data_IF_413059691396
#
_entry.id   IF_413059691396
#
_cell.length_a   1.000
_cell.length_b   1.000
_cell.length_c   1.000
_cell.angle_alpha   90.00
_cell.angle_beta   90.00
_cell.angle_gamma   90.00
#
_symmetry.space_group_name_H-M   'P 1'
#
loop_
_entity.id
_entity.type
_entity.pdbx_description
1 polymer ?
#
# COMPACT_ATOMS: atom_id res chain seq x y z
N UNK A 1 -8.60 4.99 6.53
CA UNK A 1 -8.29 3.43 7.44
C UNK A 1 -6.48 3.91 8.24
N UNK A 2 -5.49 3.65 6.90
CA UNK A 2 -4.21 4.19 7.20
C UNK A 2 -3.48 5.29 7.36
N UNK A 3 -4.64 6.39 7.02
CA UNK A 3 -4.14 8.17 7.61
C UNK A 3 -3.94 7.68 9.20
N UNK A 4 -5.16 7.49 9.44
CA UNK A 4 -5.58 7.37 10.98
C UNK A 4 -4.88 6.12 11.71
N UNK A 5 -4.30 5.21 10.92
CA UNK A 5 -2.92 4.57 11.72
C UNK A 5 -2.05 5.06 12.00
N UNK A 6 -1.08 5.61 10.48
CA UNK A 6 -0.45 6.82 11.02
C UNK A 6 -0.12 7.59 11.57
N UNK A 7 -1.54 8.37 12.40
CA UNK A 7 -1.69 9.25 13.09
C UNK A 7 -1.43 8.88 14.76
N UNK A 8 -1.69 7.29 15.28
CA UNK A 8 -1.49 6.81 15.87
C UNK A 8 -0.01 5.66 16.06
N UNK A 9 0.66 6.18 15.15
CA UNK A 9 2.18 5.81 15.12
C UNK A 9 1.92 4.43 14.70
N UNK A 10 0.74 3.80 13.85
CA UNK A 10 0.43 2.47 13.64
C UNK A 10 0.89 2.40 11.87
N UNK A 11 1.83 1.25 11.44
CA UNK A 11 1.81 1.06 10.49
C UNK A 11 0.50 0.29 9.97
N UNK A 12 0.40 0.64 8.61
CA UNK A 12 -0.20 -0.60 8.00
C UNK A 12 0.06 -1.42 5.95
N UNK A 13 -0.35 -2.31 5.88
CA UNK A 13 -0.67 -2.87 4.34
C UNK A 13 -2.21 -3.20 3.86
N UNK A 14 -2.29 -2.19 2.70
CA UNK A 14 -3.80 -2.69 2.13
C UNK A 14 -3.46 -4.04 1.29
N UNK A 15 -3.96 -5.11 1.45
CA UNK A 15 -3.24 -6.12 0.59
C UNK A 15 -5.24 -6.45 -0.49
N UNK A 16 -4.87 -6.69 -1.46
CA UNK A 16 -5.74 -6.71 -2.54
C UNK A 16 -5.50 -8.59 -3.06
N UNK A 17 -4.24 -8.91 -2.83
CA UNK A 17 -3.97 -10.20 -3.39
C UNK A 17 -4.26 -11.23 -2.14
N UNK A 18 -5.20 -11.46 -2.03
CA UNK A 18 -6.18 -12.03 -1.07
C UNK A 18 -6.60 -13.34 -1.56
N UNK A 19 -6.61 -14.61 -0.54
CA UNK A 19 -7.38 -15.87 -0.68
C UNK A 19 -8.79 -15.43 -0.54
N UNK A 20 -9.84 -15.08 -1.27
CA UNK A 20 -10.87 -14.56 -1.32
C UNK A 20 -11.80 -15.94 -0.39
N UNK A 21 -11.94 -17.11 -1.39
CA UNK A 21 -12.53 -18.67 -1.03
C UNK A 21 -11.94 -18.81 0.92
N UNK A 22 -10.37 -18.66 1.03
CA UNK A 22 -10.00 -19.35 2.17
C UNK A 22 -10.54 -18.45 3.30
N UNK A 23 -10.74 -16.68 3.13
CA UNK A 23 -10.88 -15.67 3.96
C UNK A 23 -12.50 -15.69 4.41
N UNK A 24 -12.72 -16.02 3.24
CA UNK A 24 -15.07 -16.38 3.79
C UNK A 24 -14.69 -17.75 5.16
N UNK A 25 -14.14 -18.71 4.38
CA UNK A 25 -13.87 -19.89 5.30
C UNK A 25 -13.96 -19.31 7.09
N UNK A 26 -12.69 -18.80 7.05
CA UNK A 26 -12.04 -18.40 7.80
C UNK A 26 -12.84 -17.48 8.84
N UNK A 27 -13.39 -16.50 8.07
CA UNK A 27 -14.21 -15.44 8.65
C UNK A 27 -15.70 -15.81 9.08
N UNK A 28 -15.84 -16.84 8.73
CA UNK A 28 -17.37 -17.70 8.74
C UNK A 28 -18.55 -16.26 7.83
N UNK A 29 -17.89 -15.86 6.63
CA UNK A 29 -18.93 -14.35 5.77
C UNK A 29 -19.43 -15.05 5.29
N UNK A 30 -20.76 -14.06 5.67
CA UNK A 30 -22.01 -14.26 4.99
C UNK A 30 -21.67 -14.09 3.31
N UNK A 31 -22.89 -14.80 2.25
CA UNK A 31 -22.97 -14.97 1.18
C UNK A 31 -22.99 -13.50 -0.08
N UNK A 32 -23.92 -12.85 1.16
CA UNK A 32 -24.16 -11.37 0.28
C UNK A 32 -22.84 -10.04 0.45
N UNK A 33 -21.78 -11.02 1.31
CA UNK A 33 -20.26 -9.74 1.82
C UNK A 33 -19.26 -10.50 0.87
N UNK A 34 -18.41 -9.62 0.22
CA UNK A 34 -17.44 -9.62 -0.32
C UNK A 34 -15.76 -9.22 0.24
N UNK A 35 -14.75 -9.79 0.25
CA UNK A 35 -13.51 -9.52 0.63
C UNK A 35 -12.95 -8.39 -0.03
N UNK A 36 -13.17 -7.37 -0.24
CA UNK A 36 -12.63 -7.09 -1.55
C UNK A 36 -10.92 -6.09 -1.21
N UNK A 37 -10.92 -6.44 -0.02
CA UNK A 37 -9.44 -5.78 0.61
C UNK A 37 -9.02 -6.18 1.98
N UNK A 38 -8.44 -6.53 2.47
CA UNK A 38 -7.55 -6.82 3.95
C UNK A 38 -6.45 -5.80 4.17
N UNK A 39 -6.62 -4.71 5.25
CA UNK A 39 -6.01 -3.98 5.87
C UNK A 39 -5.02 -4.87 7.12
N UNK A 40 -3.76 -4.73 6.71
CA UNK A 40 -2.75 -5.66 7.48
C UNK A 40 -2.55 -4.25 8.67
N UNK A 41 -2.43 -3.81 10.08
CA UNK A 41 -2.28 -3.01 10.83
C UNK A 41 -1.11 -3.59 12.00
N UNK A 42 -0.46 -2.70 12.45
CA UNK A 42 0.26 -3.54 12.97
C UNK A 42 1.39 -1.86 13.88
N UNK A 43 2.59 -2.03 15.00
CA UNK A 43 3.99 -1.17 14.89
C UNK A 43 4.96 -1.65 13.92
N UNK A 44 5.05 -0.83 12.90
CA UNK A 44 6.25 -0.64 11.66
C UNK A 44 7.47 -1.19 12.43
N UNK A 45 7.70 -2.15 11.38
CA UNK A 45 9.07 -2.93 11.94
C UNK A 45 10.16 -2.84 10.96
N UNK A 46 9.95 -1.76 10.05
CA UNK A 46 11.06 -1.56 8.90
C UNK A 46 11.03 0.02 8.79
N UNK A 47 12.36 0.51 8.38
CA UNK A 47 12.44 1.76 7.94
C UNK A 47 12.18 1.78 6.08
N UNK A 48 10.64 2.63 6.00
CA UNK A 48 10.67 3.17 4.76
C UNK A 48 10.79 4.74 4.22
N UNK A 49 11.55 4.49 2.79
CA UNK A 49 11.93 5.83 1.98
C UNK A 49 11.37 6.26 0.66
N UNK A 50 10.66 7.17 0.71
CA UNK A 50 10.33 7.26 -0.78
C UNK A 50 11.68 7.87 -1.46
N UNK A 51 11.91 7.89 -2.45
CA UNK A 51 12.25 8.62 -3.74
C UNK A 51 11.41 8.69 -5.30
N UNK A 52 12.53 9.60 -5.62
CA UNK A 52 11.84 9.94 -6.62
C UNK A 52 12.60 8.89 -8.03
N UNK A 53 11.27 8.39 -8.73
CA UNK A 53 11.85 7.26 -9.81
C UNK A 53 10.48 6.74 -10.28
N UNK A 54 10.63 6.42 -11.12
CA UNK A 54 9.18 5.35 -11.75
C UNK A 54 9.52 4.33 -11.75
N UNK A 55 8.29 3.58 -10.82
CA UNK A 55 7.59 2.16 -10.31
C UNK A 55 7.95 1.05 -11.28
N UNK A 56 7.34 1.61 -12.72
CA UNK A 56 7.80 -0.29 -13.62
C UNK A 56 8.99 -0.22 -14.01
N UNK A 57 10.00 0.90 -13.58
CA UNK A 57 11.61 0.84 -14.42
C UNK A 57 11.94 0.18 -13.00
N UNK A 58 11.71 0.56 -11.84
CA UNK A 58 12.19 0.02 -10.81
C UNK A 58 11.56 -0.22 -9.94
N UNK A 59 10.71 -1.25 -9.44
CA UNK A 59 10.03 -1.48 -8.25
C UNK A 59 10.44 -1.54 -7.24
N UNK A 60 10.06 -1.45 -6.15
CA UNK A 60 10.66 -1.08 -4.52
C UNK A 60 11.32 -2.15 -4.07
N UNK A 61 12.23 -2.11 -3.70
CA UNK A 61 13.40 -2.71 -3.15
C UNK A 61 14.39 -2.62 -1.78
N UNK A 62 15.07 -3.37 -1.62
CA UNK A 62 15.36 -3.10 -0.26
C UNK A 62 17.14 -2.77 -0.37
N UNK A 63 17.90 -1.93 0.64
CA UNK A 63 19.06 -1.57 0.43
C UNK A 63 19.75 -2.72 1.18
N UNK A 64 21.39 -2.70 1.60
CA UNK A 64 22.74 -2.94 2.39
C UNK A 64 22.12 -3.12 3.82
N UNK A 65 21.44 -1.96 4.47
CA UNK A 65 21.01 -1.53 5.71
C UNK A 65 19.36 -1.87 5.96
N UNK A 66 18.88 -3.04 4.91
CA UNK A 66 17.72 -3.33 4.80
C UNK A 66 15.93 -2.46 5.00
N UNK A 67 16.71 -1.00 4.76
CA UNK A 67 15.69 0.46 4.38
C UNK A 67 14.69 -0.20 3.12
N UNK A 68 13.78 -0.21 2.80
CA UNK A 68 12.96 -0.28 2.18
C UNK A 68 12.55 0.77 1.25
N UNK A 69 13.40 0.66 -0.06
CA UNK A 69 13.16 1.78 -0.80
C UNK A 69 11.53 1.77 -2.17
N UNK A 70 10.65 2.83 -1.82
CA UNK A 70 9.84 2.75 -2.47
C UNK A 70 10.05 4.04 -3.54
N UNK A 71 10.10 3.66 -4.77
CA UNK A 71 10.12 4.95 -6.02
C UNK A 71 8.48 5.54 -6.45
N UNK A 72 8.66 7.16 -6.40
CA UNK A 72 7.37 7.81 -7.05
C UNK A 72 7.59 8.45 -7.65
N UNK A 73 6.43 8.11 -8.25
CA UNK A 73 6.38 9.38 -10.08
C UNK A 73 6.75 11.10 -9.38
N UNK A 74 7.77 11.56 -9.86
CA UNK A 74 7.54 13.18 -9.81
C UNK A 74 6.17 14.01 -9.45
N UNK A 75 5.79 14.43 -9.13
CA UNK A 75 4.63 15.40 -9.46
C UNK A 75 4.49 16.17 -10.81
N UNK A 76 5.61 16.13 -11.44
CA UNK A 76 5.46 16.82 -12.82
C UNK A 76 5.36 15.73 -13.58
N UNK A 77 5.06 14.32 -13.44
CA UNK A 77 4.80 12.91 -14.57
C UNK A 77 3.33 13.13 -14.66
N UNK A 78 2.84 13.26 -13.29
CA UNK A 78 1.64 12.80 -12.86
C UNK A 78 0.89 14.18 -13.18
N UNK A 79 1.08 15.42 -13.48
CA UNK A 79 0.60 16.26 -13.15
C UNK A 79 0.17 16.34 -15.18
N UNK A 80 -1.22 16.60 -15.52
CA UNK A 80 -1.67 16.88 -16.72
C UNK A 80 -2.41 18.32 -16.58
N UNK A 81 -1.90 19.02 -18.07
CA UNK A 81 -2.81 20.07 -18.15
C UNK A 81 -4.16 20.27 -18.82
N UNK A 82 -5.42 20.60 -18.21
CA UNK A 82 -7.01 20.41 -19.00
C UNK A 82 -6.90 21.63 -19.80
N UNK A 83 -7.27 21.60 -21.09
CA UNK A 83 -7.47 23.24 -21.85
C UNK A 83 -9.18 23.48 -21.35
N UNK A 84 -9.05 24.47 -20.68
CA UNK A 84 -10.31 25.69 -19.98
C UNK A 84 -10.68 25.45 -18.68
N UNK A 85 -9.67 25.18 -17.82
CA UNK A 85 -9.89 24.95 -16.22
C UNK A 85 -8.38 25.77 -15.89
#
# INVERSE_FOLDING_TARGET
MLLGAAELGLGGCMVASIDRPGLRAALNLPEHLEALLAVALGRPGETVVLEDGRPDQRPYWRDADDVHHVPKRPLAEVRIELPGF
#
